data_IF_883617662895
#
_entry.id   IF_883617662895
#
_cell.length_a   1.000
_cell.length_b   1.000
_cell.length_c   1.000
_cell.angle_alpha   90.00
_cell.angle_beta   90.00
_cell.angle_gamma   90.00
#
_symmetry.space_group_name_H-M   'P 1'
#
loop_
_entity.id
_entity.type
_entity.pdbx_description
1 polymer ?
#
# COMPACT_ATOMS: atom_id res chain seq x y z
N UNK A 1 7.61 -3.79 2.62
CA UNK A 1 6.76 -3.57 3.44
C UNK A 1 5.69 -2.85 2.37
N UNK A 2 4.73 -3.63 2.60
CA UNK A 2 3.50 -2.75 1.70
C UNK A 2 3.32 -1.59 2.44
N UNK A 3 3.21 -1.21 3.69
CA UNK A 3 2.69 0.14 4.29
C UNK A 3 3.64 1.22 3.69
N UNK A 4 4.96 0.85 3.07
CA UNK A 4 5.80 2.39 2.90
C UNK A 4 5.11 2.63 1.95
N UNK A 5 4.12 2.06 0.71
CA UNK A 5 3.67 3.06 -0.24
C UNK A 5 2.86 4.04 0.18
N UNK A 6 1.76 3.78 1.73
CA UNK A 6 1.10 5.22 2.00
C UNK A 6 1.92 6.01 2.94
N UNK A 7 3.35 5.98 2.67
CA UNK A 7 3.88 7.38 3.01
C UNK A 7 4.29 7.97 1.82
N UNK A 8 4.30 7.40 0.24
CA UNK A 8 4.49 8.01 -0.75
C UNK A 8 4.12 9.61 -0.97
N UNK A 9 4.63 10.23 -0.85
CA UNK A 9 4.70 11.91 -1.50
C UNK A 9 5.37 12.23 -1.93
N UNK A 10 4.05 12.84 -3.49
CA UNK A 10 4.95 13.15 -5.21
C UNK A 10 5.60 12.38 -5.79
N UNK A 11 5.55 11.62 -5.30
CA UNK A 11 5.99 9.88 -5.86
C UNK A 11 7.72 10.06 -5.76
N UNK A 12 7.86 10.89 -4.48
CA UNK A 12 9.69 10.92 -4.12
C UNK A 12 9.27 10.01 -2.89
N UNK A 13 9.64 9.26 -3.20
CA UNK A 13 10.21 7.88 -2.09
C UNK A 13 10.59 7.86 -0.18
N UNK A 14 11.01 9.81 -0.11
CA UNK A 14 11.12 10.34 0.57
C UNK A 14 11.04 9.73 1.90
N UNK A 15 9.82 9.67 2.17
CA UNK A 15 8.97 9.35 3.90
C UNK A 15 9.28 7.65 3.62
N UNK A 16 8.77 7.05 2.57
CA UNK A 16 8.65 5.51 2.29
C UNK A 16 10.12 4.77 2.26
N UNK A 17 11.31 5.19 1.79
CA UNK A 17 12.63 4.47 1.92
C UNK A 17 12.92 4.71 2.51
N UNK A 18 12.99 6.02 3.54
CA UNK A 18 13.78 6.22 4.80
C UNK A 18 13.37 5.54 6.31
N UNK A 19 11.83 5.33 6.10
CA UNK A 19 10.64 5.29 6.77
C UNK A 19 11.26 3.76 7.70
N UNK A 20 11.72 2.65 6.88
CA UNK A 20 12.43 1.16 7.62
C UNK A 20 13.87 1.37 7.43
N UNK A 21 14.50 1.72 6.34
CA UNK A 21 16.07 1.50 5.85
C UNK A 21 16.87 2.36 7.25
N UNK A 22 16.32 3.24 7.26
CA UNK A 22 16.92 4.71 7.92
C UNK A 22 17.90 3.83 9.21
N UNK A 23 17.68 3.38 10.02
CA UNK A 23 17.67 2.86 11.41
C UNK A 23 18.42 1.40 11.07
N UNK A 24 17.93 0.46 10.71
CA UNK A 24 18.62 -0.72 10.34
C UNK A 24 19.98 -0.68 9.28
N UNK A 25 19.92 -0.05 8.44
CA UNK A 25 21.02 0.27 7.52
C UNK A 25 21.21 1.03 7.06
N UNK A 26 21.66 2.19 7.67
CA UNK A 26 21.86 3.59 8.14
C UNK A 26 23.29 3.53 7.01
N UNK A 27 23.73 3.85 6.39
CA UNK A 27 25.14 4.24 5.61
C UNK A 27 25.15 3.07 4.33
N UNK A 28 24.16 2.55 4.21
CA UNK A 28 23.52 1.50 2.99
C UNK A 28 23.42 1.94 1.54
N UNK A 29 24.68 1.98 0.87
CA UNK A 29 24.56 2.24 -0.33
C UNK A 29 23.79 1.03 -1.36
N UNK A 30 22.87 1.82 -1.36
CA UNK A 30 22.21 0.18 -2.69
C UNK A 30 22.08 0.84 -4.09
N UNK A 31 22.34 -0.14 -4.90
CA UNK A 31 22.44 0.34 -6.50
C UNK A 31 23.82 1.90 -7.04
N UNK A 32 24.21 2.19 -5.87
CA UNK A 32 25.23 3.24 -5.86
C UNK A 32 24.69 4.67 -5.08
N UNK A 33 23.83 4.59 -5.25
CA UNK A 33 22.94 5.66 -4.67
C UNK A 33 22.32 5.46 -2.86
N UNK A 34 23.05 6.82 -2.43
CA UNK A 34 23.19 7.03 -0.99
C UNK A 34 21.50 7.33 -0.76
N UNK A 35 20.24 6.36 0.05
CA UNK A 35 19.30 6.69 0.08
C UNK A 35 18.94 7.10 1.26
N UNK A 36 20.08 7.67 2.35
CA UNK A 36 19.93 8.33 3.29
C UNK A 36 20.49 9.75 3.26
N UNK A 37 20.88 10.32 2.27
CA UNK A 37 21.17 12.00 2.04
C UNK A 37 20.07 12.70 1.38
N UNK A 38 18.70 12.48 2.23
CA UNK A 38 17.85 13.47 2.12
C UNK A 38 17.01 14.47 3.29
N UNK A 39 16.36 15.36 2.95
CA UNK A 39 15.98 16.31 4.54
C UNK A 39 15.28 16.20 5.48
N UNK A 40 14.12 14.83 4.65
CA UNK A 40 13.44 14.33 5.96
C UNK A 40 14.24 13.21 7.03
N UNK A 41 15.09 12.76 6.44
CA UNK A 41 15.91 11.63 6.82
C UNK A 41 16.80 12.11 8.19
N UNK A 42 16.75 11.62 9.54
CA UNK A 42 16.42 10.38 9.99
C UNK A 42 14.98 10.66 10.82
N UNK A 43 14.18 12.15 10.67
CA UNK A 43 13.95 12.68 11.72
C UNK A 43 12.19 12.84 11.74
N UNK A 44 11.64 11.85 10.68
CA UNK A 44 10.32 11.34 10.96
C UNK A 44 9.48 10.41 11.65
N UNK A 45 10.20 9.76 12.55
CA UNK A 45 10.01 8.75 12.95
C UNK A 45 10.34 8.37 14.48
N UNK A 46 9.97 8.11 15.69
CA UNK A 46 10.76 8.12 17.09
C UNK A 46 10.59 6.38 17.20
N UNK A 47 11.29 5.81 18.24
CA UNK A 47 11.14 4.61 18.75
C UNK A 47 10.82 4.65 19.89
N UNK A 48 9.53 3.77 20.33
CA UNK A 48 8.57 3.41 21.43
C UNK A 48 7.96 1.41 21.32
N UNK A 49 9.06 1.13 22.33
CA UNK A 49 7.89 -0.36 22.29
C UNK A 49 7.18 -0.63 23.10
N UNK A 50 6.02 0.82 23.44
CA UNK A 50 5.27 0.46 24.14
C UNK A 50 5.05 -0.37 25.43
N UNK A 51 6.07 -0.86 25.83
CA UNK A 51 6.47 -1.74 27.09
C UNK A 51 6.33 -3.19 26.36
N UNK A 52 6.71 -3.93 24.81
CA UNK A 52 6.68 -4.81 24.45
C UNK A 52 8.06 -4.98 24.23
N UNK A 53 8.08 -6.49 24.60
CA UNK A 53 9.29 -7.00 24.42
C UNK A 53 9.05 -7.63 22.54
N UNK A 54 9.43 -6.64 21.79
CA UNK A 54 9.68 -6.59 20.46
C UNK A 54 11.06 -6.51 19.57
N UNK A 55 11.15 -7.23 18.60
CA UNK A 55 12.54 -6.61 18.01
C UNK A 55 11.96 -5.08 17.79
N UNK A 56 13.45 -4.69 17.58
CA UNK A 56 14.33 -3.23 17.36
C UNK A 56 13.01 -2.75 15.90
N UNK A 57 13.32 -3.37 14.99
CA UNK A 57 12.57 -2.84 13.57
C UNK A 57 11.13 -2.15 13.97
N UNK A 58 10.49 -3.12 14.98
CA UNK A 58 9.14 -3.66 15.52
C UNK A 58 8.70 -2.09 16.20
N UNK A 59 9.61 -1.43 16.39
CA UNK A 59 9.69 0.11 17.33
C UNK A 59 9.55 1.16 16.68
N UNK A 60 9.12 1.09 15.47
CA UNK A 60 9.54 2.66 14.65
C UNK A 60 8.15 3.22 14.30
N UNK A 61 8.06 3.86 15.31
CA UNK A 61 6.58 4.83 14.69
C UNK A 61 6.61 6.68 14.37
N UNK A 62 5.26 6.78 14.02
CA UNK A 62 5.60 8.08 13.87
C UNK A 62 4.09 8.60 13.88
N UNK A 63 3.74 9.85 13.24
CA UNK A 63 2.89 10.51 13.34
C UNK A 63 2.23 11.31 12.70
N UNK A 64 0.93 11.98 12.02
CA UNK A 64 0.91 13.07 11.07
C UNK A 64 1.50 14.09 11.48
N UNK A 65 1.51 14.39 12.96
CA UNK A 65 2.46 15.80 13.11
C UNK A 65 3.66 15.71 13.07
N UNK A 66 4.72 14.68 13.23
CA UNK A 66 5.80 14.36 13.10
C UNK A 66 6.22 14.52 11.32
N UNK A 67 5.51 13.81 10.47
CA UNK A 67 5.25 13.67 9.07
C UNK A 67 5.22 15.58 8.62
N UNK A 68 4.24 16.54 9.43
CA UNK A 68 4.20 17.70 8.87
C UNK A 68 5.26 18.23 9.09
N UNK A 69 5.76 18.39 10.20
CA UNK A 69 6.95 19.22 11.13
C UNK A 69 8.43 18.50 10.27
N UNK A 70 8.63 17.25 10.19
CA UNK A 70 9.89 16.91 8.81
C UNK A 70 9.49 17.59 7.50
N UNK A 71 8.47 17.55 6.99
CA UNK A 71 8.27 18.29 5.77
C UNK A 71 8.41 19.79 6.19
N UNK A 72 8.17 20.46 7.05
CA UNK A 72 8.15 21.59 7.08
C UNK A 72 9.90 22.33 7.37
N UNK A 73 10.23 21.39 8.15
CA UNK A 73 11.52 21.83 8.49
C UNK A 73 12.70 21.41 6.97
N UNK A 74 11.85 20.69 6.32
CA UNK A 74 13.18 20.44 4.92
C UNK A 74 12.49 21.40 4.04
N UNK A 75 11.22 22.15 4.06
CA UNK A 75 10.96 23.04 3.02
C UNK A 75 9.68 22.53 1.85
N UNK A 76 9.54 21.27 2.08
CA UNK A 76 8.86 20.42 1.28
C UNK A 76 7.28 20.86 1.63
N UNK A 77 6.43 21.09 0.60
CA UNK A 77 5.13 21.93 0.30
C UNK A 77 3.88 20.50 0.80
N UNK A 78 3.50 20.70 1.66
CA UNK A 78 2.27 19.85 1.86
C UNK A 78 1.23 19.90 0.83
N UNK A 79 0.99 20.63 0.26
CA UNK A 79 0.16 21.57 -0.70
C UNK A 79 0.95 21.04 -1.91
N UNK A 80 0.26 20.10 -2.53
CA UNK A 80 0.94 19.35 -4.29
C UNK A 80 -0.03 20.13 -5.04
N UNK A 81 0.02 20.89 -5.93
CA UNK A 81 -0.70 21.49 -7.12
C UNK A 81 -0.69 19.79 -8.42
N UNK A 82 -1.11 19.04 -7.33
CA UNK A 82 -2.09 17.49 -8.65
C UNK A 82 -2.93 18.26 -9.64
N UNK A 83 -2.87 18.46 -10.88
CA UNK A 83 -3.81 18.27 -11.97
C UNK A 83 -5.04 17.65 -12.10
N UNK A 84 -4.62 16.29 -11.06
CA UNK A 84 -5.55 15.14 -11.07
C UNK A 84 -5.37 14.24 -9.46
N UNK A 85 -6.36 14.13 -8.93
CA UNK A 85 -6.47 13.24 -8.13
C UNK A 85 -5.63 11.42 -8.03
N UNK A 86 -5.15 11.05 -7.01
CA UNK A 86 -4.37 9.74 -7.39
C UNK A 86 -5.60 8.48 -7.79
N UNK A 87 -6.36 8.25 -7.42
CA UNK A 87 -7.79 7.88 -8.13
C UNK A 87 -8.76 8.70 -8.39
N UNK A 88 -9.60 8.12 -9.33
CA UNK A 88 -10.87 8.70 -9.74
C UNK A 88 -12.17 7.93 -8.50
N UNK A 89 -12.89 8.65 -7.38
CA UNK A 89 -13.80 8.22 -6.91
C UNK A 89 -14.94 8.35 -7.33
N UNK A 90 -16.38 8.36 -6.84
CA UNK A 90 -17.46 8.05 -7.15
C UNK A 90 -17.85 9.44 -6.84
N UNK A 91 -18.60 10.02 -7.21
CA UNK A 91 -19.20 11.81 -6.87
C UNK A 91 -19.76 11.58 -5.52
N UNK A 92 -19.09 12.48 -4.80
CA UNK A 92 -19.79 12.68 -3.41
C UNK A 92 -21.09 13.46 -3.12
N UNK A 93 -21.28 14.36 -4.26
CA UNK A 93 -22.24 14.76 -4.46
C UNK A 93 -23.49 14.29 -5.09
N UNK A 94 -23.39 12.84 -5.53
CA UNK A 94 -24.42 11.64 -5.68
C UNK A 94 -24.05 10.81 -4.73
N UNK A 95 -25.40 9.80 -4.74
CA UNK A 95 -25.62 8.57 -4.17
C UNK A 95 -24.99 7.76 -4.85
N UNK A 96 -24.72 7.71 -6.14
CA UNK A 96 -23.76 7.03 -6.91
C UNK A 96 -22.71 6.35 -6.44
N UNK A 97 -23.32 4.72 -6.60
CA UNK A 97 -22.02 3.48 -5.81
C UNK A 97 -21.53 3.20 -7.63
N UNK A 98 -19.99 2.59 -7.53
CA UNK A 98 -19.88 1.95 -8.49
C UNK A 98 -20.17 0.30 -8.04
N UNK A 99 -20.93 -0.22 -8.56
CA UNK A 99 -21.77 -1.62 -8.22
C UNK A 99 -20.31 -2.34 -8.68
N UNK A 100 -20.08 -2.26 -9.48
CA UNK A 100 -19.04 -3.19 -10.72
C UNK A 100 -20.43 -4.11 -11.46
N UNK A 101 -21.60 -3.56 -11.77
CA UNK A 101 -22.33 -4.51 -12.29
C UNK A 101 -22.16 -5.05 -13.61
N UNK A 102 -22.23 -7.07 -13.67
CA UNK A 102 -22.17 -7.69 -14.86
C UNK A 102 -20.55 -7.82 -14.97
N UNK A 103 -19.82 -7.85 -13.96
CA UNK A 103 -18.60 -8.04 -13.36
C UNK A 103 -18.39 -9.95 -12.51
N UNK A 104 -17.33 -10.40 -12.68
CA UNK A 104 -17.57 -11.85 -11.74
C UNK A 104 -17.36 -11.42 -10.06
N UNK A 105 -18.01 -12.08 -9.73
CA UNK A 105 -18.34 -11.66 -8.30
C UNK A 105 -16.82 -12.36 -7.41
N UNK A 106 -16.71 -11.39 -6.34
CA UNK A 106 -15.35 -11.56 -6.10
C UNK A 106 -15.77 -11.09 -4.66
N UNK A 107 -15.94 -12.31 -3.27
CA UNK A 107 -16.66 -12.39 -2.08
C UNK A 107 -15.31 -13.03 -1.59
N UNK A 108 -14.32 -12.91 -1.79
CA UNK A 108 -13.06 -13.29 -0.61
C UNK A 108 -11.48 -13.54 -1.66
N UNK A 109 -10.64 -12.85 -1.30
CA UNK A 109 -9.78 -12.07 -2.17
C UNK A 109 -8.45 -12.89 -1.20
N UNK A 110 -7.41 -13.77 -1.65
CA UNK A 110 -6.21 -13.77 -1.38
C UNK A 110 -5.14 -13.54 -1.96
N UNK A 111 -4.25 -12.55 -0.84
CA UNK A 111 -2.86 -11.96 -1.67
C UNK A 111 -1.84 -12.45 -1.07
N UNK A 112 -0.94 -12.72 -1.80
CA UNK A 112 0.33 -13.38 -0.95
C UNK A 112 1.42 -12.60 -1.62
N UNK A 113 2.22 -12.23 -0.58
CA UNK A 113 3.61 -11.42 -0.92
C UNK A 113 4.97 -12.21 -0.67
N UNK A 114 4.83 -13.31 0.08
CA UNK A 114 5.77 -14.09 0.85
C UNK A 114 4.86 -15.82 1.64
N UNK A 115 5.46 -16.32 1.57
CA UNK A 115 5.11 -17.48 2.31
C UNK A 115 4.27 -17.21 3.68
N UNK A 116 4.74 -16.29 4.47
CA UNK A 116 4.53 -15.95 5.66
C UNK A 116 3.84 -14.39 5.64
N UNK A 117 3.31 -13.92 4.64
CA UNK A 117 3.11 -12.63 4.62
C UNK A 117 1.72 -12.63 3.54
N UNK A 118 0.59 -12.88 3.98
CA UNK A 118 -0.37 -13.23 3.42
C UNK A 118 -1.73 -12.97 4.32
N UNK A 119 -2.57 -12.07 2.90
CA UNK A 119 -3.92 -11.08 3.35
C UNK A 119 -5.01 -12.05 2.99
N UNK A 120 -5.98 -12.18 3.68
CA UNK A 120 -7.41 -12.59 3.48
C UNK A 120 -8.43 -11.37 3.48
N UNK A 121 -9.34 -10.93 2.31
CA UNK A 121 -10.41 -10.14 2.69
C UNK A 121 -11.30 -10.56 2.07
N UNK A 122 -12.64 -10.39 3.16
CA UNK A 122 -13.65 -11.45 2.92
C UNK A 122 -14.93 -9.94 2.69
N UNK A 123 -15.54 -10.16 1.58
CA UNK A 123 -16.89 -9.15 1.54
C UNK A 123 -17.69 -9.73 2.39
N UNK A 124 -18.56 -8.56 2.98
CA UNK A 124 -19.41 -8.54 3.53
C UNK A 124 -20.60 -7.84 2.59
N UNK A 125 -22.01 -8.19 2.26
CA UNK A 125 -22.85 -7.52 1.50
C UNK A 125 -23.96 -7.13 2.45
N UNK A 126 -24.26 -7.05 4.04
CA UNK A 126 -24.54 -6.67 4.65
C UNK A 126 -23.75 -5.20 5.18
N UNK A 127 -22.13 -5.07 5.77
CA UNK A 127 -21.81 -3.89 5.63
C UNK A 127 -20.88 -2.93 3.99
N UNK A 128 -21.05 -4.12 2.93
CA UNK A 128 -20.58 -3.84 1.88
C UNK A 128 -19.26 -3.25 1.72
N UNK A 129 -18.47 -3.88 2.66
CA UNK A 129 -16.66 -3.61 2.82
C UNK A 129 -16.44 -5.16 2.76
N UNK A 130 -15.13 -5.30 2.79
CA UNK A 130 -13.97 -5.92 2.79
C UNK A 130 -13.13 -6.07 4.34
N UNK A 131 -13.56 -7.03 5.03
CA UNK A 131 -12.81 -7.06 6.19
C UNK A 131 -11.54 -8.06 6.21
N UNK A 132 -10.62 -7.37 6.93
CA UNK A 132 -8.77 -7.86 6.77
C UNK A 132 -8.74 -8.80 7.84
N UNK A 133 -7.72 -10.23 7.23
CA UNK A 133 -7.57 -11.37 7.87
C UNK A 133 -6.13 -11.35 7.28
N UNK A 134 -5.11 -11.44 8.50
CA UNK A 134 -3.57 -12.10 8.18
C UNK A 134 -3.30 -12.84 8.57
N UNK A 135 -2.25 -13.32 7.88
CA UNK A 135 -2.12 -15.44 7.99
C UNK A 135 -0.80 -14.86 9.04
N UNK A 136 -1.40 -15.71 10.58
CA UNK A 136 -0.26 -15.98 11.01
C UNK A 136 0.50 -17.37 11.11
N UNK A 137 1.51 -16.77 10.59
CA UNK A 137 2.80 -18.09 10.31
C UNK A 137 3.02 -19.18 11.77
N UNK A 138 2.91 -18.80 12.96
CA UNK A 138 3.03 -19.66 14.38
C UNK A 138 1.70 -20.41 14.33
N UNK A 139 0.76 -20.08 14.23
CA UNK A 139 -1.21 -20.88 14.14
C UNK A 139 -1.09 -21.21 13.13
N UNK A 140 -0.57 -20.88 11.87
CA UNK A 140 -0.80 -21.57 10.53
C UNK A 140 -2.69 -21.03 9.95
N UNK A 141 -2.53 -20.04 10.40
CA UNK A 141 -4.15 -19.77 10.75
C UNK A 141 -4.29 -18.32 9.79
N UNK A 142 -5.37 -17.46 8.92
CA UNK A 142 -5.57 -16.55 9.28
C UNK A 142 -6.40 -15.57 10.67
N UNK A 143 -5.69 -14.93 10.99
CA UNK A 143 -6.18 -14.22 12.14
C UNK A 143 -7.18 -12.92 11.54
N UNK A 144 -8.10 -12.42 12.40
CA UNK A 144 -9.02 -11.21 12.25
C UNK A 144 -7.92 -9.64 12.68
N UNK A 145 -7.41 -8.85 11.72
CA UNK A 145 -6.70 -7.72 11.65
C UNK A 145 -7.78 -6.76 12.60
N UNK A 146 -7.00 -6.12 13.89
CA UNK A 146 -7.68 -5.36 14.64
C UNK A 146 -6.96 -3.87 14.83
N UNK A 147 -7.58 -2.96 14.69
CA UNK A 147 -6.96 -1.84 14.84
C UNK A 147 -6.92 -1.40 16.38
N UNK A 148 -5.68 -1.04 16.71
CA UNK A 148 -5.51 -1.00 18.03
C UNK A 148 -6.11 -0.09 19.13
N UNK A 149 -6.58 1.26 18.27
CA UNK A 149 -7.18 2.44 18.84
C UNK A 149 -8.96 2.61 18.86
N UNK A 150 -9.32 1.58 17.92
CA UNK A 150 -10.84 1.68 18.03
C UNK A 150 -11.23 -0.12 18.59
N UNK A 151 -10.50 -1.00 18.60
CA UNK A 151 -10.42 -2.68 18.73
C UNK A 151 -11.60 -3.44 17.79
N UNK A 152 -11.59 -2.49 16.42
CA UNK A 152 -12.74 -3.53 15.81
C UNK A 152 -11.49 -3.79 14.43
N UNK A 153 -12.28 -4.61 14.10
CA UNK A 153 -11.67 -5.68 12.55
C UNK A 153 -11.39 -4.54 11.49
N UNK A 154 -10.32 -4.57 11.16
CA UNK A 154 -10.40 -3.63 9.62
C UNK A 154 -10.91 -3.90 8.89
N UNK A 155 -12.01 -2.54 8.11
CA UNK A 155 -12.78 -3.18 6.52
C UNK A 155 -12.30 -1.88 5.79
N UNK A 156 -12.97 -1.69 4.77
CA UNK A 156 -12.33 -1.21 3.39
C UNK A 156 -13.81 -1.78 2.47
N UNK A 157 -13.67 -0.24 1.61
CA UNK A 157 -14.97 -0.26 0.57
C UNK A 157 -14.02 -0.68 -0.60
N UNK A 158 -12.51 -0.38 -1.06
CA UNK A 158 -11.95 -0.72 -2.16
C UNK A 158 -11.11 -1.61 -1.67
N UNK A 159 -10.77 -2.52 -2.74
CA UNK A 159 -9.54 -3.25 -2.50
C UNK A 159 -8.80 -2.87 -3.92
N UNK A 160 -7.35 -2.49 -3.80
CA UNK A 160 -6.34 -2.45 -5.21
C UNK A 160 -5.37 -3.50 -5.27
N UNK A 161 -5.33 -4.21 -6.08
CA UNK A 161 -3.68 -5.16 -6.31
C UNK A 161 -3.72 -4.94 -7.74
N UNK A 162 -1.96 -4.15 -7.20
CA UNK A 162 -1.48 -4.01 -8.24
C UNK A 162 0.11 -5.41 -8.67
N UNK A 163 0.05 -5.51 -10.06
CA UNK A 163 1.47 -6.33 -9.84
C UNK A 163 2.27 -5.70 -10.57
N UNK A 164 3.56 -5.92 -9.42
CA UNK A 164 4.78 -5.06 -9.96
C UNK A 164 5.90 -5.63 -9.97
N UNK A 165 7.66 -5.71 -10.73
CA UNK A 165 8.40 -5.90 -10.64
C UNK A 165 9.01 -5.94 -8.87
N UNK A 166 9.32 -7.00 -8.06
CA UNK A 166 9.69 -6.63 -6.25
C UNK A 166 10.72 -7.68 -6.57
N UNK A 167 12.05 -7.47 -6.41
CA UNK A 167 13.03 -7.91 -6.37
C UNK A 167 13.91 -7.47 -6.13
N UNK A 168 14.98 -8.49 -5.24
CA UNK A 168 16.17 -7.85 -4.05
C UNK A 168 17.40 -7.67 -4.83
N UNK A 169 18.07 -6.00 -4.30
CA UNK A 169 18.79 -5.37 -5.23
C UNK A 169 19.96 -5.96 -4.69
N UNK A 170 20.23 -6.35 -6.56
CA UNK A 170 21.51 -6.81 -6.90
C UNK A 170 22.78 -6.93 -6.12
N UNK A 171 23.71 -7.84 -5.22
CA UNK A 171 24.47 -7.77 -4.69
C UNK A 171 24.30 -7.10 -2.82
N UNK A 172 22.94 -6.83 -2.22
CA UNK A 172 22.72 -6.67 -1.19
C UNK A 172 22.95 -8.35 -0.24
N UNK A 173 22.92 -7.79 0.95
CA UNK A 173 22.80 -9.36 1.94
C UNK A 173 22.39 -9.30 2.71
N UNK A 174 21.31 -7.76 2.79
CA UNK A 174 20.32 -7.95 3.81
C UNK A 174 18.93 -8.17 2.78
N UNK A 175 18.93 -8.92 1.87
CA UNK A 175 17.68 -8.80 0.87
C UNK A 175 16.56 -7.47 0.49
N UNK A 176 17.15 -6.72 0.66
CA UNK A 176 15.84 -4.80 0.43
C UNK A 176 15.88 -5.10 -0.73
N UNK A 177 14.57 -5.63 -0.92
CA UNK A 177 13.87 -5.37 -2.14
C UNK A 177 13.74 -4.29 -2.44
N UNK A 178 13.62 -4.20 -4.09
CA UNK A 178 13.23 -2.95 -4.92
C UNK A 178 11.95 -3.27 -5.87
N UNK A 179 10.99 -2.05 -5.33
CA UNK A 179 9.53 -1.99 -5.90
C UNK A 179 9.62 -1.35 -7.00
N UNK A 180 9.56 -1.53 -8.21
CA UNK A 180 8.89 -1.27 -9.59
C UNK A 180 8.30 -0.31 -9.45
N UNK A 181 7.86 0.95 -9.04
CA UNK A 181 6.51 1.16 -8.57
C UNK A 181 6.14 2.49 -9.83
N UNK A 182 7.54 2.71 -10.34
CA UNK A 182 7.44 3.84 -11.54
C UNK A 182 7.23 2.99 -12.76
N UNK A 183 6.23 2.24 -12.83
CA UNK A 183 5.99 1.83 -14.24
C UNK A 183 4.30 1.01 -14.47
N UNK A 184 3.97 0.53 -14.90
CA UNK A 184 2.67 -0.28 -15.20
C UNK A 184 2.64 -1.44 -14.59
N UNK A 185 1.50 -2.31 -14.43
CA UNK A 185 1.57 -3.29 -14.63
C UNK A 185 -0.14 -3.69 -14.72
N UNK A 186 -0.22 -5.20 -14.40
CA UNK A 186 -1.53 -5.61 -13.97
C UNK A 186 -2.66 -5.02 -13.18
N UNK A 187 -3.48 -5.18 -12.92
CA UNK A 187 -4.32 -4.00 -12.00
C UNK A 187 -5.59 -5.10 -11.61
N UNK A 188 -6.19 -5.11 -10.32
CA UNK A 188 -7.36 -5.29 -10.01
C UNK A 188 -7.84 -4.47 -9.25
N UNK A 189 -9.25 -3.98 -9.58
CA UNK A 189 -10.36 -3.18 -8.59
C UNK A 189 -11.36 -4.10 -7.72
N UNK A 190 -11.33 -4.25 -6.96
CA UNK A 190 -12.51 -5.22 -6.18
C UNK A 190 -13.10 -3.85 -5.34
N UNK A 191 -14.54 -4.03 -5.37
CA UNK A 191 -15.60 -3.25 -5.04
C UNK A 191 -16.79 -4.17 -4.90
N UNK A 192 -17.93 -3.81 -3.33
CA UNK A 192 -19.44 -4.08 -3.33
C UNK A 192 -19.20 -5.37 -4.26
N UNK A 193 -18.40 -6.67 -3.58
CA UNK A 193 -18.51 -7.79 -3.95
C UNK A 193 -17.95 -7.96 -5.45
N UNK A 194 -17.70 -7.08 -6.49
CA UNK A 194 -17.36 -7.29 -7.86
C UNK A 194 -15.80 -7.08 -8.15
N UNK A 195 -15.61 -7.81 -8.79
CA UNK A 195 -13.69 -7.52 -9.70
C UNK A 195 -14.18 -6.65 -10.78
N UNK A 196 -13.33 -5.83 -10.93
CA UNK A 196 -12.83 -5.53 -12.43
C UNK A 196 -11.01 -5.58 -12.79
N UNK A 197 -10.86 -6.05 -13.83
CA UNK A 197 -9.29 -5.73 -14.14
C UNK A 197 -9.20 -5.33 -14.89
N UNK A 198 -7.70 -4.90 -15.08
CA UNK A 198 -7.30 -3.37 -16.21
C UNK A 198 -5.40 -3.69 -16.14
N UNK A 199 -5.57 -2.42 -15.43
CA UNK A 199 -3.99 -1.89 -15.31
C UNK A 199 -3.69 -0.98 -14.66
N UNK A 200 -2.49 -0.74 -13.76
CA UNK A 200 -2.49 0.54 -13.11
C UNK A 200 -1.25 1.00 -13.92
N UNK A 201 -0.90 2.29 -13.98
CA UNK A 201 0.51 3.52 -14.16
C UNK A 201 1.06 4.13 -13.70
N UNK A 202 1.80 4.07 -13.23
CA UNK A 202 2.85 5.56 -12.76
C UNK A 202 4.05 5.75 -13.11
N UNK A 203 4.06 6.75 -14.63
CA UNK A 203 4.65 6.87 -15.69
C UNK A 203 6.31 7.62 -14.81
N UNK A 204 5.87 8.48 -14.26
CA UNK A 204 6.77 9.58 -13.37
C UNK A 204 6.39 9.39 -11.92
N UNK A 205 7.60 9.38 -11.30
CA UNK A 205 7.98 9.67 -9.75
C UNK A 205 6.95 10.42 -9.42
N UNK A 206 6.87 11.38 -9.58
CA UNK A 206 5.87 13.10 -9.12
C UNK A 206 3.96 12.94 -10.10
N UNK A 207 4.24 11.83 -10.86
CA UNK A 207 2.64 11.30 -11.32
C UNK A 207 1.92 10.22 -10.31
N UNK A 208 0.69 10.63 -10.07
CA UNK A 208 0.03 9.72 -9.46
C UNK A 208 -0.45 8.82 -9.72
N UNK A 209 -0.43 7.66 -9.16
CA UNK A 209 -0.80 5.96 -10.00
C UNK A 209 -2.07 6.13 -10.35
N UNK A 210 -2.75 5.53 -11.00
CA UNK A 210 -3.76 5.71 -12.15
C UNK A 210 -4.20 4.28 -12.34
N UNK A 211 -5.54 3.74 -12.27
CA UNK A 211 -5.98 2.69 -12.55
C UNK A 211 -6.59 2.41 -13.82
N UNK A 212 -6.27 1.95 -14.26
CA UNK A 212 -7.08 1.58 -16.15
C UNK A 212 -8.13 0.77 -16.28
N UNK A 213 -9.19 0.22 -16.46
CA UNK A 213 -9.61 -0.61 -17.35
C UNK A 213 -8.90 -1.32 -18.99
N UNK A 214 -9.35 -2.45 -19.31
CA UNK A 214 -8.90 -3.16 -20.11
C UNK A 214 -9.06 -2.34 -21.62
N UNK A 215 -9.73 -1.88 -21.69
CA UNK A 215 -10.42 -0.90 -22.44
C UNK A 215 -9.84 0.72 -22.47
N UNK A 216 -9.34 1.11 -21.64
CA UNK A 216 -8.63 2.60 -21.26
C UNK A 216 -9.03 3.25 -20.35
N UNK A 217 -10.39 3.04 -20.03
CA UNK A 217 -10.78 4.10 -19.34
C UNK A 217 -10.52 4.06 -17.64
N UNK A 218 -10.50 5.28 -16.95
CA UNK A 218 -10.15 5.50 -15.94
C UNK A 218 -11.05 4.62 -14.69
N UNK A 219 -10.50 3.48 -14.02
CA UNK A 219 -11.66 3.27 -12.83
C UNK A 219 -11.83 4.26 -12.26
N UNK A 220 -13.01 4.22 -11.86
CA UNK A 220 -13.62 4.81 -10.23
C UNK A 220 -13.81 3.80 -9.01
N UNK A 221 -13.31 4.33 -8.36
CA UNK A 221 -13.13 3.41 -6.47
C UNK A 221 -14.91 4.27 -6.16
N UNK A 222 -15.22 3.71 -4.86
CA UNK A 222 -16.12 3.98 -4.46
C UNK A 222 -15.42 4.73 -3.20
N UNK A 223 -16.52 5.70 -2.37
CA UNK A 223 -15.94 6.31 -1.22
C UNK A 223 -15.16 5.90 0.09
N UNK A 224 -14.51 5.83 0.39
CA UNK A 224 -14.06 5.20 1.91
C UNK A 224 -13.27 5.04 1.87
N UNK A 225 -12.78 3.84 2.50
CA UNK A 225 -11.16 3.02 2.64
C UNK A 225 -11.15 2.06 1.58
N UNK A 226 -9.51 2.24 1.18
CA UNK A 226 -8.84 1.61 -0.03
C UNK A 226 -7.61 0.90 0.61
N UNK A 227 -7.67 -0.50 0.69
CA UNK A 227 -6.23 -1.45 1.08
C UNK A 227 -6.19 -1.57 -0.35
N UNK A 228 -4.46 -1.14 -0.68
CA UNK A 228 -3.70 -0.96 -1.98
C UNK A 228 -2.63 -2.13 -1.51
N UNK A 229 -2.26 -3.44 -2.13
CA UNK A 229 -1.24 -3.78 -2.65
C UNK A 229 -0.36 -3.70 -3.22
N UNK A 230 1.25 -3.91 -3.50
CA UNK A 230 1.68 -3.86 -4.07
C UNK A 230 2.26 -5.05 -4.48
N UNK A 231 1.84 -5.87 -5.25
CA UNK A 231 2.31 -7.48 -5.20
C UNK A 231 3.65 -7.98 -6.52
N UNK A 232 4.02 -8.46 -5.83
CA UNK A 232 5.31 -9.37 -6.76
C UNK A 232 4.34 -9.65 -8.06
N UNK A 233 4.94 -9.90 -8.75
CA UNK A 233 4.76 -10.64 -10.62
C UNK A 233 4.98 -11.97 -10.32
N UNK A 234 5.87 -12.28 -9.57
CA UNK A 234 6.43 -13.66 -9.44
C UNK A 234 5.28 -14.42 -8.57
N UNK A 235 4.62 -13.64 -7.68
CA UNK A 235 3.69 -14.17 -6.98
C UNK A 235 2.00 -14.32 -7.36
N UNK A 236 1.94 -14.05 -8.75
CA UNK A 236 0.90 -14.02 -9.44
C UNK A 236 0.03 -14.95 -9.17
N UNK A 237 0.71 -16.58 -9.15
CA UNK A 237 0.04 -17.84 -8.96
C UNK A 237 -0.46 -18.07 -7.92
N UNK A 238 -0.75 -17.15 -6.48
CA UNK A 238 -0.42 -17.67 -5.46
C UNK A 238 -1.49 -16.59 -5.08
N UNK A 239 -1.54 -15.57 -5.90
CA UNK A 239 -3.05 -14.76 -6.06
C UNK A 239 -4.87 -15.51 -6.66
N UNK A 240 -5.94 -15.13 -5.60
CA UNK A 240 -6.74 -15.68 -6.23
C UNK A 240 -7.90 -14.70 -5.27
N UNK A 241 -9.11 -14.90 -5.98
CA UNK A 241 -10.36 -14.73 -5.93
C UNK A 241 -11.60 -15.44 -5.82
N UNK A 242 -12.55 -15.35 -5.27
CA UNK A 242 -13.71 -16.16 -5.46
C UNK A 242 -14.97 -15.63 -4.84
#
# INVERSE_FOLDING_TARGET
MPWQALYYHDGESIFCTQFVNVYQYSGLNIGGKNYFNTPVHPHVAHRDSRGRNVAYEHTEFTSGKEIRQAASNAGISLQYPYESTFFRFADYRTDEVNKLSGTPSAKKIHISHSDSYRSELAYSSRSKTYSLSMYDPSKKAYGDTIDELTGKQLTFDNVVVCFANIAAYAGDSHDVQEVQYVQGGQAYLFTHGGVQTGRWEKPHPTHPLKLYTDSGEEMTLNRGKTYLALVDDDEWSSFNYQ
#
